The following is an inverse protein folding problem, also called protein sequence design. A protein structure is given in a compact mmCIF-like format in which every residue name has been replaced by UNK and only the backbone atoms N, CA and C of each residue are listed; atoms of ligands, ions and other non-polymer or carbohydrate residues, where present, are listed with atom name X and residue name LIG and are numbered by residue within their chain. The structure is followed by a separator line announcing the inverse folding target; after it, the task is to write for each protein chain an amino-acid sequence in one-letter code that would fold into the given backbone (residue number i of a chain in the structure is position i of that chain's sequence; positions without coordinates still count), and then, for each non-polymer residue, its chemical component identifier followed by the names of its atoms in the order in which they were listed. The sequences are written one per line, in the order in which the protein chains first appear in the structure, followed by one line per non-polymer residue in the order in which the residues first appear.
data_IF_171171471120
#
_entry.id   IF_171171471120
#
_cell.length_a   1.000
_cell.length_b   1.000
_cell.length_c   1.000
_cell.angle_alpha   90.00
_cell.angle_beta   90.00
_cell.angle_gamma   90.00
#
_symmetry.space_group_name_H-M   'P 1'
#
loop_
_entity.id
_entity.type
_entity.pdbx_description
1 polymer ?
#
# COMPACT_ATOMS: atom_id res chain seq x y z
N UNK A 1 21.34 -3.76 2.73
CA UNK A 1 20.36 -4.87 2.78
C UNK A 1 19.26 -4.27 3.73
N UNK A 2 19.62 -4.50 5.10
CA UNK A 2 19.27 -4.52 6.15
C UNK A 2 18.66 -2.55 6.30
N UNK A 3 19.54 -2.00 5.66
CA UNK A 3 19.06 -0.01 5.82
C UNK A 3 17.85 -0.15 4.83
N UNK A 4 17.80 -0.46 3.64
CA UNK A 4 16.66 -0.73 3.12
C UNK A 4 15.57 -1.36 3.46
N UNK A 5 15.55 -2.64 3.87
CA UNK A 5 14.36 -3.46 4.77
C UNK A 5 14.10 -2.31 5.59
N UNK A 6 14.26 -1.76 6.35
CA UNK A 6 14.17 -0.55 7.95
C UNK A 6 13.55 0.35 6.86
N UNK A 7 13.45 0.53 6.20
CA UNK A 7 13.09 2.10 5.11
C UNK A 7 12.09 1.38 4.72
N UNK A 8 11.89 0.28 4.33
CA UNK A 8 10.93 -0.41 3.90
C UNK A 8 9.62 -0.42 4.50
N UNK A 9 10.45 -1.17 5.99
CA UNK A 9 9.22 -1.30 7.49
C UNK A 9 8.45 -0.24 7.67
N UNK A 10 9.24 0.94 7.93
CA UNK A 10 8.81 2.10 8.69
C UNK A 10 7.94 3.19 7.19
N UNK A 11 8.16 2.84 6.21
CA UNK A 11 7.47 3.36 4.94
C UNK A 11 6.13 2.27 5.09
N UNK A 12 6.17 1.58 4.67
CA UNK A 12 4.79 0.58 4.60
C UNK A 12 4.39 0.96 5.43
N UNK A 13 4.80 1.04 7.11
CA UNK A 13 3.66 1.34 8.74
C UNK A 13 2.98 2.31 8.37
N UNK A 14 3.86 3.74 8.00
CA UNK A 14 3.24 4.53 7.84
C UNK A 14 1.76 4.97 6.80
N UNK A 15 2.49 4.27 5.17
CA UNK A 15 1.48 3.95 4.69
C UNK A 15 0.23 2.90 5.13
N UNK A 16 0.12 2.34 5.73
CA UNK A 16 -0.37 1.16 6.59
C UNK A 16 -2.15 1.95 7.41
N UNK A 17 -1.00 2.95 8.50
CA UNK A 17 -1.20 3.65 9.41
C UNK A 17 -2.39 4.14 8.87
N UNK A 18 -2.15 4.93 7.58
CA UNK A 18 -2.87 6.44 7.26
C UNK A 18 -4.05 5.57 6.18
N UNK A 19 -3.92 4.51 5.46
CA UNK A 19 -4.81 4.00 4.64
C UNK A 19 -5.70 3.37 5.42
N UNK A 20 -5.29 2.12 6.15
CA UNK A 20 -6.09 1.46 7.07
C UNK A 20 -6.70 2.66 7.78
N UNK A 21 -6.47 3.54 8.72
CA UNK A 21 -6.71 4.65 9.24
C UNK A 21 -7.73 5.28 9.04
N UNK A 22 -7.81 5.56 7.55
CA UNK A 22 -8.89 6.34 7.07
C UNK A 22 -10.43 5.63 6.67
N UNK A 23 -9.47 3.87 6.88
CA UNK A 23 -11.17 3.18 6.52
C UNK A 23 -11.65 2.91 7.34
N UNK A 24 -10.77 2.60 8.50
CA UNK A 24 -11.23 2.61 10.32
C UNK A 24 -12.78 4.15 10.59
N UNK A 25 -11.79 5.14 9.92
CA UNK A 25 -12.46 6.07 10.01
C UNK A 25 -13.78 6.56 9.35
N UNK A 26 -13.90 5.82 8.27
CA UNK A 26 -15.32 6.00 7.57
C UNK A 26 -16.37 4.85 7.85
N UNK A 27 -15.39 3.45 8.27
CA UNK A 27 -16.78 2.11 8.36
C UNK A 27 -16.94 2.24 9.53
N UNK A 28 -16.40 2.40 10.72
CA UNK A 28 -16.01 2.06 12.29
C UNK A 28 -17.45 3.34 12.98
N UNK A 29 -18.07 2.97 13.58
CA UNK A 29 -19.16 3.28 14.72
C UNK A 29 -18.61 4.80 15.42
N UNK A 30 -19.30 5.48 15.61
CA UNK A 30 -18.79 6.92 16.44
C UNK A 30 -17.43 7.72 16.11
N UNK A 31 -17.26 7.22 14.84
CA UNK A 31 -16.07 8.01 14.39
C UNK A 31 -16.99 9.49 13.36
N UNK A 32 -16.05 10.43 13.76
CA UNK A 32 -16.24 11.98 13.32
C UNK A 32 -16.41 11.74 11.55
N UNK A 33 -15.67 10.46 10.99
CA UNK A 33 -15.66 10.44 9.61
C UNK A 33 -16.46 9.85 9.22
N UNK A 34 -17.76 8.87 9.75
CA UNK A 34 -18.46 7.73 9.94
C UNK A 34 -18.81 7.89 8.72
N UNK A 35 -19.39 7.16 7.37
CA UNK A 35 -20.13 7.25 6.20
C UNK A 35 -19.85 8.39 5.79
N UNK A 36 -18.29 9.02 5.84
CA UNK A 36 -18.00 10.22 4.84
C UNK A 36 -17.73 9.61 3.26
N UNK A 37 -17.51 8.63 2.77
CA UNK A 37 -17.40 7.59 1.60
C UNK A 37 -16.61 7.70 0.74
N UNK A 38 -16.49 6.98 -0.27
CA UNK A 38 -15.30 6.18 -0.97
C UNK A 38 -14.52 7.29 -1.57
N UNK A 39 -14.76 8.55 -1.80
CA UNK A 39 -13.41 9.70 -2.37
C UNK A 39 -12.92 10.29 -1.25
N UNK A 40 -13.64 9.91 0.16
CA UNK A 40 -12.60 10.43 1.34
C UNK A 40 -11.26 9.30 1.36
N UNK A 41 -11.77 7.83 1.79
CA UNK A 41 -10.57 6.97 1.48
C UNK A 41 -9.97 7.17 0.26
N UNK A 42 -10.39 6.82 -1.06
CA UNK A 42 -9.77 7.18 -2.25
C UNK A 42 -8.34 8.39 -1.92
N UNK A 43 -8.70 9.39 -1.90
CA UNK A 43 -7.88 10.44 -1.94
C UNK A 43 -7.01 10.24 -0.73
N UNK A 44 -7.33 9.63 0.43
CA UNK A 44 -6.61 9.97 1.59
C UNK A 44 -5.67 8.64 1.58
N UNK A 45 -5.65 7.09 0.81
CA UNK A 45 -4.98 6.45 0.43
C UNK A 45 -3.70 6.69 -0.21
N UNK A 46 -4.19 7.78 -1.17
CA UNK A 46 -3.22 8.19 -2.20
C UNK A 46 -2.24 9.09 -1.60
N UNK A 47 -3.04 9.73 -0.35
CA UNK A 47 -1.55 10.64 0.99
C UNK A 47 -0.85 9.87 1.54
N UNK A 48 -1.49 8.57 1.47
CA UNK A 48 -0.89 7.95 2.52
C UNK A 48 0.19 7.25 1.89
N UNK A 49 0.21 6.96 0.18
CA UNK A 49 1.31 6.19 -0.46
C UNK A 49 2.18 7.10 -0.26
N UNK A 50 2.03 8.93 -0.53
CA UNK A 50 2.66 9.58 -1.04
C UNK A 50 3.49 9.68 0.41
N UNK A 51 2.83 9.71 2.01
CA UNK A 51 4.09 10.24 2.82
C UNK A 51 4.51 8.57 3.16
N UNK A 52 4.21 7.34 2.76
CA UNK A 52 5.37 6.19 2.91
C UNK A 52 6.67 6.47 1.86
N UNK A 53 6.09 7.04 0.53
CA UNK A 53 7.20 7.62 -0.42
C UNK A 53 7.91 8.14 0.27
N UNK A 54 7.56 9.85 1.11
CA UNK A 54 8.37 10.87 1.46
C UNK A 54 9.34 10.33 2.34
N UNK A 55 8.84 9.16 3.65
CA UNK A 55 10.09 8.17 4.58
C UNK A 55 10.67 7.49 4.17
N UNK A 56 10.63 6.38 2.99
CA UNK A 56 11.25 5.55 2.64
C UNK A 56 11.96 5.93 1.54
N UNK A 57 11.59 6.42 0.41
CA UNK A 57 12.42 6.88 -0.65
C UNK A 57 13.59 7.01 -0.53
N UNK A 58 14.29 7.73 0.26
CA UNK A 58 15.72 8.18 0.24
C UNK A 58 16.51 7.30 0.74
N UNK A 59 16.56 6.15 0.84
CA UNK A 59 16.76 5.20 1.67
C UNK A 59 17.08 3.40 0.62
N UNK A 60 15.48 3.15 0.44
CA UNK A 60 15.02 2.17 -0.57
C UNK A 60 14.82 2.38 -1.86
N UNK A 61 14.03 3.60 -2.06
CA UNK A 61 13.56 3.72 -3.37
C UNK A 61 12.12 3.74 -3.12
N UNK A 62 11.37 2.81 -1.98
CA UNK A 62 10.00 3.18 -1.55
C UNK A 62 9.34 2.32 -2.37
N UNK A 63 9.55 0.95 -2.68
CA UNK A 63 8.51 0.29 -3.05
C UNK A 63 7.17 0.21 -2.16
N UNK A 64 6.99 -0.53 -0.94
CA UNK A 64 6.06 -0.82 0.13
C UNK A 64 4.58 -1.26 -0.49
N UNK A 65 5.32 -2.22 -1.57
CA UNK A 65 4.17 -3.31 -2.19
C UNK A 65 5.04 -4.24 -2.78
N UNK A 66 4.95 -5.53 -2.41
CA UNK A 66 5.04 -6.79 -3.03
C UNK A 66 5.54 -6.88 -4.71
N UNK A 67 4.38 -6.31 -5.11
CA UNK A 67 3.71 -6.24 -6.63
C UNK A 67 4.78 -5.62 -7.22
N UNK A 68 5.02 -4.19 -6.64
CA UNK A 68 6.06 -2.93 -7.26
C UNK A 68 7.44 -3.55 -7.30
N UNK A 69 7.82 -4.35 -6.05
CA UNK A 69 9.05 -4.86 -5.51
C UNK A 69 9.47 -5.99 -7.14
N UNK A 70 8.64 -6.73 -7.23
CA UNK A 70 9.02 -8.14 -8.19
C UNK A 70 8.64 -7.35 -9.56
N UNK A 71 7.62 -6.67 -10.21
CA UNK A 71 7.88 -5.19 -11.60
C UNK A 71 9.01 -4.75 -11.16
N UNK A 72 10.17 -4.16 -10.16
CA UNK A 72 11.11 -3.74 -10.53
C UNK A 72 12.22 -4.52 -10.78
N UNK A 73 12.10 -5.53 -10.27
CA UNK A 73 12.90 -6.88 -10.66
C UNK A 73 12.62 -7.62 -11.55
N UNK A 74 11.74 -8.17 -12.32
CA UNK A 74 11.17 -8.43 -13.76
C UNK A 74 11.93 -7.14 -14.68
N UNK A 75 11.84 -5.92 -14.56
CA UNK A 75 11.90 -5.03 -15.35
C UNK A 75 13.95 -4.87 -15.05
N UNK A 76 14.21 -5.02 -14.25
CA UNK A 76 16.10 -5.24 -14.01
C UNK A 76 16.45 -6.73 -14.64
N UNK A 77 15.67 -7.36 -14.66
CA UNK A 77 16.23 -9.12 -15.51
C UNK A 77 15.82 -8.54 -17.35
N UNK A 78 14.97 -8.20 -17.69
CA UNK A 78 14.81 -7.39 -18.85
C UNK A 78 16.00 -6.42 -19.53
N UNK A 79 16.05 -5.58 -18.51
CA UNK A 79 16.94 -3.78 -18.94
C UNK A 79 18.21 -4.53 -18.20
N UNK A 80 18.69 -4.71 -17.89
CA UNK A 80 19.93 -4.75 -16.58
C UNK A 80 20.50 -3.39 -16.40
N UNK A 81 20.56 -3.14 -14.89
CA UNK A 81 21.23 -1.76 -14.72
C UNK A 81 19.78 -0.26 -14.63
N UNK A 82 18.67 -1.20 -14.64
CA UNK A 82 17.76 0.08 -15.08
C UNK A 82 16.93 0.32 -13.63
N UNK A 83 17.04 -0.91 -12.76
CA UNK A 83 16.40 -0.69 -11.48
C UNK A 83 17.10 -0.98 -10.18
N UNK A 84 17.89 -1.31 -10.63
CA UNK A 84 19.36 -1.89 -9.42
C UNK A 84 18.53 -2.90 -8.33
N UNK A 85 17.13 -3.56 -8.96
CA UNK A 85 16.84 -4.70 -8.28
C UNK A 85 16.46 -6.37 -8.46
N UNK A 86 17.79 -6.51 -8.16
CA UNK A 86 18.29 -7.78 -8.48
C UNK A 86 17.46 -8.59 -7.71
N UNK A 87 17.50 -10.16 -8.05
CA UNK A 87 16.16 -11.17 -7.37
C UNK A 87 17.01 -11.38 -6.00
N UNK A 88 17.87 -11.30 -5.58
CA UNK A 88 18.71 -11.39 -4.29
C UNK A 88 18.43 -10.56 -3.03
N UNK A 89 17.87 -9.49 -3.67
CA UNK A 89 17.15 -8.20 -2.83
C UNK A 89 15.59 -8.78 -2.36
N UNK A 90 14.86 -8.86 -3.61
CA UNK A 90 13.36 -8.97 -3.09
C UNK A 90 13.17 -9.17 -1.89
N UNK A 91 13.96 -10.70 -1.27
CA UNK A 91 13.08 -11.48 -0.01
C UNK A 91 13.13 -9.76 1.10
N UNK A 92 14.34 -9.24 1.06
CA UNK A 92 14.68 -8.29 2.03
C UNK A 92 13.05 -7.10 1.85
N UNK A 93 12.69 -6.70 0.88
CA UNK A 93 12.19 -5.94 0.57
C UNK A 93 10.57 -6.34 0.86
N UNK A 94 10.25 -7.91 0.28
CA UNK A 94 9.05 -7.97 0.63
C UNK A 94 8.63 -8.02 2.17
N UNK A 95 10.00 -8.65 3.06
CA UNK A 95 10.35 -9.54 4.38
C UNK A 95 10.00 -7.72 5.04
N UNK A 96 10.52 -6.35 4.64
CA UNK A 96 10.22 -5.37 5.47
C UNK A 96 8.80 -4.98 4.95
N UNK A 97 8.17 -4.85 3.86
CA UNK A 97 6.76 -4.33 3.41
C UNK A 97 5.99 -5.23 4.35
N UNK A 98 6.02 -6.30 4.68
CA UNK A 98 5.11 -7.67 5.41
C UNK A 98 5.11 -6.85 6.75
N UNK A 99 6.35 -6.93 7.50
CA UNK A 99 6.40 -6.62 8.74
C UNK A 99 6.12 -4.95 9.18
N UNK A 100 6.19 -3.85 8.06
CA UNK A 100 5.96 -2.68 8.21
C UNK A 100 4.31 -2.25 8.27
N UNK A 101 3.26 -3.61 7.25
CA UNK A 101 2.50 -3.54 6.90
C UNK A 101 1.61 -4.20 8.63
N UNK A 102 1.90 -5.05 9.18
CA UNK A 102 1.35 -5.63 10.22
C UNK A 102 1.88 -4.53 11.30
N UNK A 103 2.96 -3.54 11.21
CA UNK A 103 3.52 -2.40 12.36
C UNK A 103 1.59 -1.47 12.23
N UNK A 104 1.59 -1.19 10.46
CA UNK A 104 1.03 -0.32 10.89
C UNK A 104 -0.63 -0.77 10.94
N UNK A 105 -1.11 -1.74 10.33
CA UNK A 105 -2.69 -2.50 11.13
C UNK A 105 -2.63 -2.97 12.24
N UNK A 106 -1.91 -3.07 13.21
CA UNK A 106 -1.76 -3.20 14.44
C UNK A 106 -1.51 -1.47 15.46
N UNK A 107 -1.30 -0.49 14.97
CA UNK A 107 -1.27 1.05 15.24
C UNK A 107 -3.08 1.17 14.95
N UNK A 108 -3.47 0.91 13.93
CA UNK A 108 -4.53 1.31 13.40
C UNK A 108 -5.59 0.84 15.00
N UNK A 109 -5.72 -0.55 14.82
CA UNK A 109 -6.31 -1.43 15.62
C UNK A 109 -6.18 -0.61 17.05
N UNK A 110 -5.22 -0.25 17.36
CA UNK A 110 -4.90 0.47 18.80
C UNK A 110 -5.34 1.97 18.74
N UNK A 111 -5.29 2.65 17.89
CA UNK A 111 -6.20 4.34 17.59
C UNK A 111 -7.04 4.44 17.94
N UNK A 112 -7.62 2.77 17.30
CA UNK A 112 -9.41 2.93 16.83
C UNK A 112 -10.24 1.90 17.59
N UNK A 113 -8.93 1.21 18.88
CA UNK A 113 -9.76 0.31 19.37
C UNK A 113 -10.99 0.83 20.01
N UNK A 114 -11.55 1.60 21.31
CA UNK A 114 -12.99 2.20 21.28
C UNK A 114 -14.14 2.01 20.26
N UNK A 115 -13.63 2.19 18.81
CA UNK A 115 -14.35 2.54 17.79
C UNK A 115 -14.54 1.07 16.89
N UNK A 116 -13.75 0.58 17.54
CA UNK A 116 -13.85 -1.24 17.26
C UNK A 116 -14.37 -2.32 18.04
N UNK A 117 -14.77 -1.48 19.53
CA UNK A 117 -15.90 -2.18 20.32
C UNK A 117 -17.11 -1.40 20.34
N UNK A 118 -17.36 -0.20 19.80
CA UNK A 118 -18.46 -0.11 19.64
C UNK A 118 -19.93 -0.51 17.91
N UNK A 119 -18.61 -0.71 16.90
CA UNK A 119 -19.06 -1.53 15.58
C UNK A 119 -19.39 -2.73 16.02
N UNK A 120 -20.49 -2.83 15.60
CA UNK A 120 -21.13 -4.77 15.78
C UNK A 120 -20.31 -5.37 14.47
N UNK A 121 -20.71 -4.84 13.59
CA UNK A 121 -20.99 -5.99 12.01
C UNK A 121 -19.03 -6.11 12.07
N UNK A 122 -19.07 -7.56 12.22
CA UNK A 122 -17.77 -7.60 11.93
C UNK A 122 -17.62 -7.80 10.31
N UNK A 123 -18.43 -7.53 9.05
CA UNK A 123 -17.53 -7.00 8.42
C UNK A 123 -17.48 -5.76 7.92
N UNK A 124 -17.64 -4.88 8.82
CA UNK A 124 -16.53 -3.73 8.73
C UNK A 124 -15.98 -3.22 9.34
N UNK A 125 -15.66 -4.27 10.69
CA UNK A 125 -14.32 -4.57 11.28
C UNK A 125 -12.91 -5.06 10.46
N UNK A 126 -13.62 -6.28 9.57
CA UNK A 126 -12.69 -7.15 8.83
C UNK A 126 -12.00 -5.39 7.45
N UNK A 127 -13.19 -5.49 7.33
CA UNK A 127 -12.97 -4.38 5.89
C UNK A 127 -12.11 -2.89 6.13
N UNK A 128 -11.90 -2.66 7.64
CA UNK A 128 -10.87 -2.10 7.67
C UNK A 128 -9.34 -2.18 7.61
N UNK A 129 -8.85 -3.79 7.34
CA UNK A 129 -7.60 -4.50 7.31
C UNK A 129 -7.31 -5.17 5.50
N UNK A 130 -9.07 -5.84 5.06
CA UNK A 130 -8.83 -6.05 4.00
C UNK A 130 -10.06 -5.58 3.32
N UNK A 131 -9.99 -5.25 1.66
CA UNK A 131 -11.26 -4.69 0.81
C UNK A 131 -11.58 -6.69 0.39
N UNK A 132 -12.84 -6.21 0.08
CA UNK A 132 -13.95 -7.30 -0.62
C UNK A 132 -14.60 -6.81 -1.54
N UNK A 133 -14.92 -7.75 -2.73
CA UNK A 133 -15.51 -7.17 -3.81
C UNK A 133 -16.94 -7.53 -3.29
N UNK A 134 -17.86 -5.97 -3.24
CA UNK A 134 -19.16 -5.43 -3.39
C UNK A 134 -20.61 -7.19 -4.26
N UNK A 135 -19.75 -7.32 -5.65
CA UNK A 135 -20.21 -8.51 -6.57
C UNK A 135 -19.06 -9.70 -6.64
N UNK A 136 -19.35 -10.60 -6.13
CA UNK A 136 -18.68 -11.88 -5.99
C UNK A 136 -18.61 -12.55 -7.17
N UNK A 137 -17.98 -12.29 -8.15
CA UNK A 137 -17.67 -13.07 -9.25
C UNK A 137 -16.00 -13.33 -9.60
N UNK A 138 -15.55 -14.33 -9.17
CA UNK A 138 -14.33 -14.69 -9.11
C UNK A 138 -13.23 -14.53 -10.46
N UNK A 139 -13.83 -14.88 -11.56
CA UNK A 139 -13.23 -14.74 -12.67
C UNK A 139 -13.13 -13.38 -13.08
N UNK A 140 -14.25 -12.33 -12.59
CA UNK A 140 -14.07 -10.70 -13.38
C UNK A 140 -13.29 -10.12 -12.07
N UNK A 141 -13.39 -10.52 -10.92
CA UNK A 141 -12.74 -9.54 -9.66
C UNK A 141 -11.24 -9.81 -10.02
N UNK A 142 -10.63 -11.46 -10.20
CA UNK A 142 -9.38 -11.66 -11.02
C UNK A 142 -8.85 -10.35 -12.11
N UNK A 143 -9.73 -10.49 -13.00
CA UNK A 143 -9.32 -9.52 -13.86
C UNK A 143 -9.32 -8.12 -13.64
N UNK A 144 -10.29 -7.70 -12.55
CA UNK A 144 -10.20 -6.36 -11.91
C UNK A 144 -9.00 -6.03 -11.41
N UNK A 145 -8.93 -6.89 -10.57
CA UNK A 145 -7.49 -6.83 -9.44
C UNK A 145 -5.92 -6.82 -10.16
N UNK A 146 -6.02 -7.61 -11.92
CA UNK A 146 -5.24 -8.08 -12.34
C UNK A 146 -4.77 -6.12 -13.25
N UNK A 147 -6.41 -5.71 -13.97
CA UNK A 147 -6.10 -4.42 -13.71
C UNK A 147 -5.43 -3.69 -13.10
N UNK A 148 -5.68 -3.04 -12.23
CA UNK A 148 -5.28 -2.44 -10.88
C UNK A 148 -4.54 -2.09 -10.68
N UNK A 149 -3.49 -4.04 -10.58
CA UNK A 149 -1.93 -4.09 -10.28
C UNK A 149 -1.52 -3.42 -11.59
N UNK A 150 -1.42 -3.93 -12.67
CA UNK A 150 -0.77 -3.84 -13.73
C UNK A 150 -0.75 -1.88 -13.71
N UNK A 151 -2.18 -0.92 -13.29
CA UNK A 151 -2.12 0.26 -13.90
C UNK A 151 -1.02 0.76 -12.70
N UNK A 152 -1.42 0.16 -11.67
CA UNK A 152 -0.47 0.49 -9.90
C UNK A 152 1.30 0.29 -10.75
N UNK A 153 2.00 -0.78 -11.34
CA UNK A 153 3.23 -0.69 -11.49
C UNK A 153 3.74 -0.45 -13.11
N UNK A 154 2.31 -0.14 -14.03
CA UNK A 154 2.71 0.62 -15.20
C UNK A 154 3.30 2.14 -15.08
N UNK A 155 2.07 2.60 -14.18
CA UNK A 155 2.87 3.92 -13.87
C UNK A 155 3.56 4.78 -12.75
N UNK A 156 3.94 3.62 -11.92
CA UNK A 156 5.74 3.63 -11.14
C UNK A 156 6.48 3.64 -11.77
N UNK A 157 6.45 2.84 -13.52
CA UNK A 157 7.66 2.71 -14.43
C UNK A 157 7.95 4.08 -15.25
N UNK A 158 6.47 4.58 -15.20
CA UNK A 158 6.56 5.63 -16.35
C UNK A 158 6.79 7.11 -15.42
N UNK A 159 6.63 7.07 -14.09
CA UNK A 159 7.09 7.95 -13.00
C UNK A 159 8.73 8.15 -13.28
N UNK A 160 9.39 6.68 -13.12
CA UNK A 160 10.51 6.47 -12.70
C UNK A 160 11.44 6.80 -14.17
N UNK A 161 10.89 7.47 -15.02
CA UNK A 161 11.62 7.57 -16.30
C UNK A 161 12.34 9.22 -16.27
N UNK A 162 13.31 9.58 -16.81
CA UNK A 162 13.53 10.82 -17.09
C UNK A 162 12.36 11.60 -17.77
N UNK A 163 11.65 12.22 -17.61
CA UNK A 163 11.22 13.09 -18.74
C UNK A 163 11.70 14.88 -19.10
N UNK A 164 11.85 14.30 -20.20
CA UNK A 164 13.14 15.67 -20.26
C UNK A 164 11.26 16.20 -21.16
N UNK A 165 11.08 17.31 -20.08
CA UNK A 165 10.34 18.03 -20.92
C UNK A 165 10.73 19.21 -21.13
N UNK A 166 11.82 19.02 -22.28
CA UNK A 166 12.73 20.03 -23.21
C UNK A 166 11.69 19.71 -24.26
N UNK A 167 11.43 20.99 -24.93
CA UNK A 167 10.68 21.52 -26.32
C UNK A 167 11.54 20.98 -27.51
#
# INVERSE_FOLDING_TARGET
MVEKMVAEIFGTAVLILLGDGVVAGVLLAKSKAQNAGWIVITLAWGLAVFCGVVVAGPLSGAHLNPAVTLGLAVMETIKQGSTGITWDKVPWYVVGEFIGAMIGASLVALHYWDHFKATEDQGLKLAVFSTAPNIRNLPLNLISETIGTFVLVFVIFAFGQPHSLAP
#
